data_IF_925414304333
#
_entry.id   IF_925414304333
#
_cell.length_a   1.000
_cell.length_b   1.000
_cell.length_c   1.000
_cell.angle_alpha   90.00
_cell.angle_beta   90.00
_cell.angle_gamma   90.00
#
_symmetry.space_group_name_H-M   'P 1'
#
loop_
_entity.id
_entity.type
_entity.pdbx_description
1 polymer ?
#
# COMPACT_ATOMS: atom_id res chain seq x y z
N UNK A 1 -4.84 20.20 12.16
CA UNK A 1 -4.19 18.67 12.11
C UNK A 1 -4.00 18.41 13.49
N UNK A 2 -4.81 18.94 14.58
CA UNK A 2 -4.42 18.17 16.12
C UNK A 2 -5.80 17.51 16.31
N UNK A 3 -6.98 18.02 16.21
CA UNK A 3 -8.34 17.63 15.65
C UNK A 3 -8.51 15.72 15.72
N UNK A 4 -7.76 15.73 14.35
CA UNK A 4 -7.58 15.17 13.49
C UNK A 4 -7.22 13.64 13.67
N UNK A 5 -6.26 13.60 15.21
CA UNK A 5 -5.64 12.18 15.29
C UNK A 5 -7.30 12.05 16.64
N UNK A 6 -7.65 12.41 16.75
CA UNK A 6 -8.46 12.03 18.18
C UNK A 6 -9.52 11.14 17.99
N UNK A 7 -10.06 11.27 16.57
CA UNK A 7 -10.82 11.05 16.06
C UNK A 7 -10.59 9.27 15.61
N UNK A 8 -9.43 9.38 14.98
CA UNK A 8 -8.97 7.90 14.38
C UNK A 8 -8.26 7.41 15.57
N UNK A 9 -7.92 8.08 16.57
CA UNK A 9 -7.63 6.96 18.07
C UNK A 9 -8.93 6.48 18.80
N UNK A 10 -9.52 7.21 18.59
CA UNK A 10 -11.16 6.73 18.85
C UNK A 10 -11.62 5.65 18.48
N UNK A 11 -11.77 5.87 16.69
CA UNK A 11 -12.41 4.82 15.84
C UNK A 11 -11.69 3.25 16.45
N UNK A 12 -9.97 3.54 16.55
CA UNK A 12 -9.12 2.35 16.36
C UNK A 12 -9.17 1.73 18.17
N UNK A 13 -9.44 2.26 18.99
CA UNK A 13 -9.69 2.07 20.37
C UNK A 13 -11.32 1.12 20.20
N UNK A 14 -12.34 1.94 19.68
CA UNK A 14 -13.78 1.12 19.20
C UNK A 14 -13.65 -0.49 18.88
N UNK A 15 -12.89 -0.33 17.68
CA UNK A 15 -12.70 -1.95 17.02
C UNK A 15 -11.67 -2.55 17.54
N UNK A 16 -10.66 -1.87 18.43
CA UNK A 16 -9.47 -2.70 19.18
C UNK A 16 -10.57 -3.89 20.19
N UNK A 17 -11.53 -3.53 20.75
CA UNK A 17 -12.39 -4.59 21.62
C UNK A 17 -12.73 -5.60 20.55
N UNK A 18 -12.99 -5.59 19.40
CA UNK A 18 -13.40 -7.02 18.27
C UNK A 18 -12.08 -8.10 18.07
N UNK A 19 -10.65 -6.96 18.62
CA UNK A 19 -10.06 -7.61 18.28
C UNK A 19 -9.36 -8.90 19.43
N UNK A 20 -9.70 -8.72 20.34
CA UNK A 20 -9.71 -9.77 21.64
C UNK A 20 -10.31 -10.46 21.35
N UNK A 21 -11.23 -10.98 20.52
CA UNK A 21 -12.31 -12.19 19.90
C UNK A 21 -12.09 -12.56 18.91
N UNK A 22 -12.12 -11.43 17.95
CA UNK A 22 -11.43 -11.72 16.10
C UNK A 22 -11.20 -10.26 15.47
N UNK A 23 -9.89 -10.91 15.49
CA UNK A 23 -9.05 -9.96 14.36
C UNK A 23 -9.66 -9.79 12.96
N UNK A 24 -10.01 -10.36 12.61
CA UNK A 24 -10.89 -10.67 11.27
C UNK A 24 -12.11 -9.32 11.77
N UNK A 25 -12.45 -9.95 12.37
CA UNK A 25 -13.68 -8.90 12.10
C UNK A 25 -13.55 -7.04 12.79
N UNK A 26 -12.13 -6.86 13.10
CA UNK A 26 -11.89 -5.47 13.44
C UNK A 26 -11.92 -5.12 11.74
N UNK A 27 -10.74 -5.93 10.97
CA UNK A 27 -11.16 -5.37 9.02
C UNK A 27 -12.61 -5.47 8.43
N UNK A 28 -13.14 -6.30 9.19
CA UNK A 28 -14.78 -6.09 8.40
C UNK A 28 -15.19 -4.89 8.73
N UNK A 29 -15.46 -5.39 9.88
CA UNK A 29 -16.31 -3.19 10.72
C UNK A 29 -15.78 -2.39 10.08
N UNK A 30 -14.61 -2.56 10.03
CA UNK A 30 -14.22 -1.24 9.46
C UNK A 30 -14.98 -0.95 8.00
N UNK A 31 -14.00 -1.95 6.89
CA UNK A 31 -14.52 -1.71 5.86
C UNK A 31 -16.58 -1.78 5.76
N UNK A 32 -17.09 -2.24 6.49
CA UNK A 32 -18.40 -1.96 6.29
C UNK A 32 -18.96 -0.61 6.75
N UNK A 33 -17.89 0.09 7.64
CA UNK A 33 -18.46 1.08 8.04
C UNK A 33 -17.86 2.44 7.08
N UNK A 34 -16.76 2.03 6.29
CA UNK A 34 -16.36 2.63 5.33
C UNK A 34 -17.41 3.18 4.37
N UNK A 35 -17.87 1.77 3.75
CA UNK A 35 -19.21 1.84 2.74
C UNK A 35 -20.68 2.14 3.17
N UNK A 36 -20.53 2.25 4.44
CA UNK A 36 -21.77 2.62 4.75
C UNK A 36 -22.23 4.27 4.80
N UNK A 37 -21.02 4.66 5.34
CA UNK A 37 -20.59 6.13 5.10
C UNK A 37 -20.80 6.73 3.91
N UNK A 38 -20.51 6.13 3.00
CA UNK A 38 -20.12 6.46 1.20
C UNK A 38 -21.59 6.82 0.94
N UNK A 39 -22.68 5.15 1.41
CA UNK A 39 -23.67 5.15 0.96
C UNK A 39 -24.72 6.19 1.31
N UNK A 40 -24.38 6.68 2.77
CA UNK A 40 -25.23 7.56 3.28
C UNK A 40 -24.96 9.00 2.75
N UNK A 41 -23.61 9.31 2.64
CA UNK A 41 -23.14 10.51 1.61
C UNK A 41 -23.87 10.65 0.21
N UNK A 42 -23.91 9.33 -0.75
CA UNK A 42 -24.65 9.28 -1.55
C UNK A 42 -25.93 9.52 -1.42
N UNK A 43 -26.81 9.27 -0.07
CA UNK A 43 -27.93 9.57 0.00
C UNK A 43 -28.49 10.89 0.05
N UNK A 44 -27.50 11.53 1.33
CA UNK A 44 -27.72 12.75 2.13
C UNK A 44 -27.13 14.04 1.65
N UNK A 45 -25.74 13.68 0.83
CA UNK A 45 -25.17 14.67 0.23
C UNK A 45 -23.87 15.50 1.85
N UNK A 46 -24.40 14.85 2.37
CA UNK A 46 -23.38 15.19 3.37
C UNK A 46 -21.81 14.51 3.40
N UNK A 47 -21.45 16.26 3.17
CA UNK A 47 -19.54 15.58 2.79
C UNK A 47 -19.02 15.45 4.45
N UNK A 48 -19.34 15.91 5.48
CA UNK A 48 -18.51 15.51 6.79
C UNK A 48 -19.26 13.89 7.03
N UNK A 49 -19.65 12.81 5.76
CA UNK A 49 -19.51 11.32 5.74
C UNK A 49 -18.44 10.89 5.39
N UNK A 50 -18.19 11.49 3.99
CA UNK A 50 -16.36 10.99 3.36
C UNK A 50 -15.43 12.01 4.30
N UNK A 51 -15.28 13.07 5.42
CA UNK A 51 -14.47 13.14 6.12
C UNK A 51 -14.33 11.40 6.99
N UNK A 52 -15.42 11.48 7.35
CA UNK A 52 -15.67 10.39 8.64
C UNK A 52 -14.96 9.44 7.82
N UNK A 53 -15.36 8.67 6.65
CA UNK A 53 -15.21 7.41 5.93
C UNK A 53 -13.73 7.33 6.09
N UNK A 54 -12.63 8.97 5.51
CA UNK A 54 -11.00 8.77 5.86
C UNK A 54 -10.62 8.82 6.64
N UNK A 55 -11.30 9.27 8.03
CA UNK A 55 -10.82 8.60 9.23
C UNK A 55 -10.80 6.58 9.43
N UNK A 56 -11.79 6.27 9.17
CA UNK A 56 -11.78 4.89 9.30
C UNK A 56 -11.11 4.18 8.36
N UNK A 57 -10.67 5.22 6.91
CA UNK A 57 -9.31 4.25 6.23
C UNK A 57 -8.51 5.14 6.92
N UNK A 58 -7.92 5.75 7.45
CA UNK A 58 -6.66 6.10 8.05
C UNK A 58 -6.48 5.27 9.27
N UNK A 59 -7.32 4.30 10.15
CA UNK A 59 -7.61 3.71 11.54
C UNK A 59 -7.34 2.45 10.72
N UNK A 60 -7.83 1.74 9.60
CA UNK A 60 -7.84 0.76 8.65
C UNK A 60 -6.09 0.57 8.73
N UNK A 61 -5.37 2.15 8.17
CA UNK A 61 -3.97 1.66 7.71
C UNK A 61 -3.28 1.64 9.07
N UNK A 62 -3.58 2.41 9.74
CA UNK A 62 -2.50 2.59 10.80
C UNK A 62 -2.57 0.82 11.53
N UNK A 63 -3.85 0.32 11.75
CA UNK A 63 -3.61 -1.12 12.17
C UNK A 63 -3.23 -2.04 11.37
N UNK A 64 -2.31 -1.75 10.11
CA UNK A 64 -2.03 -2.30 9.37
C UNK A 64 -2.72 -3.24 8.36
N UNK A 65 -3.26 -3.34 8.34
CA UNK A 65 -4.53 -3.50 7.16
C UNK A 65 -4.13 -3.01 5.83
N UNK A 66 -4.32 -4.01 4.63
CA UNK A 66 -3.90 -3.64 3.34
C UNK A 66 -4.70 -2.70 2.19
N UNK A 67 -3.91 -1.95 1.78
CA UNK A 67 -4.15 -0.95 0.82
C UNK A 67 -5.48 -0.61 -0.33
N UNK A 68 -5.51 -2.02 -0.96
CA UNK A 68 -6.28 -2.75 -1.81
C UNK A 68 -7.72 -3.19 -1.62
N UNK A 69 -7.47 -3.45 0.22
CA UNK A 69 -9.36 -3.10 0.29
C UNK A 69 -9.54 -2.17 0.52
N UNK A 70 -9.18 -1.29 0.31
CA UNK A 70 -9.74 0.30 0.66
C UNK A 70 -9.24 1.24 -0.42
N UNK A 71 -8.46 0.66 -1.54
CA UNK A 71 -8.31 1.57 -2.52
C UNK A 71 -9.22 2.20 -3.40
N UNK A 72 -10.64 1.23 -3.94
CA UNK A 72 -11.42 2.02 -5.44
C UNK A 72 -12.52 2.76 -3.82
N UNK A 73 -12.71 2.64 -2.96
CA UNK A 73 -13.12 3.70 -1.85
C UNK A 73 -12.80 4.71 -1.72
N UNK A 74 -11.09 4.70 -1.80
CA UNK A 74 -10.36 6.03 -0.92
C UNK A 74 -10.52 6.73 -2.17
N UNK A 75 -10.54 5.82 -3.56
CA UNK A 75 -10.21 7.39 -4.72
C UNK A 75 -11.46 7.97 -5.31
N UNK A 76 -12.70 7.17 -4.81
CA UNK A 76 -14.08 7.51 -4.68
C UNK A 76 -14.23 8.85 -4.41
N UNK A 77 -13.95 8.53 -3.00
CA UNK A 77 -13.71 9.52 -2.03
C UNK A 77 -13.42 10.57 -2.24
N UNK A 78 -12.34 10.85 -2.71
CA UNK A 78 -11.18 11.85 -3.16
C UNK A 78 -11.39 12.16 -4.21
N UNK A 79 -12.12 11.89 -5.25
CA UNK A 79 -13.19 12.31 -6.64
C UNK A 79 -13.96 13.08 -5.96
N UNK A 80 -14.96 12.60 -4.78
CA UNK A 80 -16.12 13.35 -5.01
C UNK A 80 -15.64 14.87 -3.70
N UNK A 81 -13.94 14.64 -3.00
CA UNK A 81 -14.19 15.75 -1.84
C UNK A 81 -13.41 16.46 -2.61
N UNK A 82 -12.75 16.38 -4.30
CA UNK A 82 -12.00 17.32 -5.32
C UNK A 82 -10.51 17.21 -4.97
N UNK A 83 -10.03 16.41 -3.84
CA UNK A 83 -8.73 16.23 -3.09
C UNK A 83 -7.79 16.49 -3.88
N UNK A 84 -6.70 17.32 -3.77
CA UNK A 84 -5.33 17.29 -4.56
C UNK A 84 -4.27 15.96 -4.69
N UNK A 85 -3.80 15.64 -5.69
CA UNK A 85 -2.88 14.75 -5.79
C UNK A 85 -2.34 14.79 -4.70
N UNK A 86 -1.56 15.74 -4.00
CA UNK A 86 -0.73 15.78 -2.77
C UNK A 86 -1.25 14.87 -1.52
N UNK A 87 -2.47 15.35 -1.62
CA UNK A 87 -3.44 14.80 -0.18
C UNK A 87 -3.25 13.23 -0.71
N UNK A 88 -3.73 12.84 -1.78
CA UNK A 88 -4.51 11.34 -2.09
C UNK A 88 -2.99 11.01 -1.93
N UNK A 89 -1.46 11.57 -2.25
CA UNK A 89 0.32 10.96 -2.24
C UNK A 89 0.18 10.49 -0.67
N UNK A 90 -0.05 11.55 0.41
CA UNK A 90 0.46 11.82 1.97
C UNK A 90 -0.34 10.60 2.03
N UNK A 91 -1.42 10.60 1.75
CA UNK A 91 -2.84 9.50 2.33
C UNK A 91 -2.53 8.02 1.78
N UNK A 92 -1.55 7.66 0.74
CA UNK A 92 -1.46 6.39 0.36
C UNK A 92 0.00 6.00 1.48
N UNK A 93 0.90 6.77 1.94
CA UNK A 93 1.93 6.87 2.40
C UNK A 93 1.49 5.92 3.71
N UNK A 94 0.61 6.55 4.23
CA UNK A 94 -0.12 5.93 5.86
C UNK A 94 0.04 4.36 5.14
N UNK A 95 0.08 3.92 4.07
CA UNK A 95 -0.24 1.95 4.27
C UNK A 95 1.20 2.06 3.72
N UNK A 96 2.31 2.62 3.84
CA UNK A 96 3.57 2.35 2.94
C UNK A 96 4.38 2.11 4.24
N UNK A 97 5.04 0.91 4.48
CA UNK A 97 6.30 0.49 5.31
C UNK A 97 7.54 1.24 5.01
N UNK A 98 8.18 2.65 5.66
CA UNK A 98 9.20 3.39 4.95
C UNK A 98 10.13 2.59 5.09
N UNK A 99 11.01 2.11 3.75
CA UNK A 99 12.52 1.18 4.19
C UNK A 99 13.69 2.27 3.39
N UNK A 100 14.87 2.35 4.30
CA UNK A 100 15.98 2.77 3.81
C UNK A 100 16.62 1.99 2.78
N UNK A 101 16.76 2.38 1.63
CA UNK A 101 17.48 1.46 0.88
C UNK A 101 18.45 1.14 1.29
N UNK A 102 19.13 -0.65 1.35
CA UNK A 102 20.41 -0.85 1.21
C UNK A 102 20.27 -2.52 0.67
N UNK A 103 21.59 -2.69 -0.02
CA UNK A 103 21.76 -4.11 -0.72
C UNK A 103 20.91 -5.30 0.23
N UNK A 104 20.90 -5.71 1.79
CA UNK A 104 20.71 -6.28 2.57
C UNK A 104 19.04 -6.18 2.48
N UNK A 105 18.15 -5.24 2.70
CA UNK A 105 16.73 -4.90 2.80
C UNK A 105 15.92 -5.31 1.65
N UNK A 106 17.13 -4.69 0.45
CA UNK A 106 16.10 -5.28 -1.05
C UNK A 106 16.45 -6.68 -1.51
N UNK A 107 17.58 -7.16 -0.70
CA UNK A 107 17.73 -8.82 -1.13
C UNK A 107 17.01 -9.40 -0.34
N UNK A 108 16.61 -8.69 0.86
CA UNK A 108 15.64 -9.69 1.77
C UNK A 108 13.93 -9.73 1.67
N UNK A 109 13.27 -8.54 0.98
CA UNK A 109 12.35 -8.07 0.33
C UNK A 109 12.14 -8.89 -0.86
N UNK A 110 13.07 -9.23 -2.06
CA UNK A 110 12.85 -10.31 -3.14
C UNK A 110 12.82 -11.24 -2.65
N UNK A 111 12.91 -11.95 -1.46
CA UNK A 111 13.37 -13.09 -1.14
C UNK A 111 14.11 -14.10 -2.12
N UNK A 112 13.46 -15.82 -1.69
CA UNK A 112 14.19 -16.33 -3.07
C UNK A 112 14.41 -15.82 -4.14
N UNK A 113 15.79 -16.44 -5.07
CA UNK A 113 15.70 -16.17 -6.37
C UNK A 113 15.83 -17.02 -7.07
N UNK A 114 15.01 -17.52 -8.32
CA UNK A 114 15.22 -18.44 -9.24
C UNK A 114 16.74 -18.29 -10.49
N UNK A 115 17.52 -18.45 -10.71
CA UNK A 115 18.35 -17.83 -11.29
C UNK A 115 18.29 -18.16 -13.26
N UNK A 116 17.56 -19.77 -13.20
CA UNK A 116 17.34 -20.48 -14.17
C UNK A 116 16.23 -20.03 -15.11
N UNK A 117 14.85 -18.87 -14.55
CA UNK A 117 14.10 -18.46 -15.19
C UNK A 117 13.99 -17.39 -14.72
N UNK A 118 14.95 -16.48 -14.29
CA UNK A 118 15.10 -14.66 -14.58
C UNK A 118 16.38 -14.20 -15.37
N UNK A 119 15.36 -13.19 -16.30
CA UNK A 119 17.06 -12.15 -17.05
C UNK A 119 17.93 -11.75 -16.50
N UNK A 120 18.07 -12.14 -15.07
CA UNK A 120 19.18 -11.12 -13.99
C UNK A 120 18.98 -12.03 -12.74
N UNK A 121 20.39 -12.14 -12.34
CA UNK A 121 20.48 -12.50 -11.01
C UNK A 121 20.18 -11.72 -10.18
N UNK A 122 20.14 -11.95 -8.76
CA UNK A 122 19.42 -11.42 -7.52
C UNK A 122 20.28 -10.05 -7.44
N UNK A 123 21.72 -10.02 -7.28
CA UNK A 123 22.40 -9.05 -7.06
C UNK A 123 22.60 -7.96 -8.35
N UNK A 124 22.33 -8.19 -9.49
CA UNK A 124 21.65 -7.48 -10.61
C UNK A 124 20.34 -6.43 -9.97
N UNK A 125 19.41 -7.22 -10.01
CA UNK A 125 18.01 -6.79 -9.67
C UNK A 125 17.82 -5.69 -8.01
N UNK A 126 18.79 -6.38 -7.42
CA UNK A 126 19.32 -5.19 -6.10
C UNK A 126 19.95 -4.31 -6.48
N UNK A 127 21.32 -4.16 -7.37
CA UNK A 127 21.85 -3.45 -7.87
C UNK A 127 21.01 -1.90 -8.68
N UNK A 128 19.91 -2.49 -9.28
CA UNK A 128 18.95 -2.09 -10.69
C UNK A 128 18.18 -1.20 -9.93
N UNK A 129 17.31 -2.02 -9.37
CA UNK A 129 16.27 -1.17 -7.65
C UNK A 129 16.98 -0.22 -6.99
N UNK A 130 18.19 -0.76 -6.53
CA UNK A 130 18.63 0.93 -5.77
C UNK A 130 19.09 1.97 -6.11
N UNK A 131 20.01 1.68 -7.57
CA UNK A 131 20.03 2.56 -8.94
C UNK A 131 18.80 3.40 -9.35
N UNK A 132 18.04 3.01 -9.44
CA UNK A 132 16.96 3.36 -10.02
C UNK A 132 16.54 3.99 -8.91
N UNK A 133 16.25 3.97 -7.81
CA UNK A 133 15.44 4.95 -6.88
C UNK A 133 16.45 6.14 -7.17
N UNK A 134 17.71 5.71 -6.61
CA UNK A 134 18.93 6.58 -6.05
C UNK A 134 18.75 7.85 -7.30
N UNK A 135 18.81 7.30 -8.65
CA UNK A 135 18.39 8.35 -9.35
C UNK A 135 17.26 8.91 -9.85
N UNK A 136 16.35 8.64 -9.32
CA UNK A 136 15.10 8.93 -9.43
C UNK A 136 14.25 8.42 -11.38
N UNK A 137 15.23 7.44 -11.72
CA UNK A 137 14.98 7.27 -12.75
C UNK A 137 13.20 6.67 -12.99
N UNK A 138 12.14 7.48 -13.25
CA UNK A 138 10.53 7.41 -13.46
C UNK A 138 10.31 6.44 -14.47
N UNK A 139 9.03 5.45 -14.02
CA UNK A 139 8.68 4.25 -14.15
C UNK A 139 8.21 3.24 -13.57
N UNK A 140 7.90 2.29 -14.39
CA UNK A 140 7.02 1.13 -13.50
C UNK A 140 8.22 -0.06 -14.07
N UNK A 141 8.29 -0.64 -13.09
CA UNK A 141 9.06 -1.99 -13.10
C UNK A 141 8.95 -3.13 -12.78
N UNK A 142 8.96 -4.14 -13.00
CA UNK A 142 8.43 -5.39 -13.03
C UNK A 142 9.72 -6.48 -12.47
N UNK A 143 9.35 -7.30 -11.34
CA UNK A 143 10.50 -7.94 -10.86
C UNK A 143 9.77 -9.00 -10.54
N UNK A 144 10.03 -10.28 -11.04
CA UNK A 144 9.43 -11.75 -10.95
C UNK A 144 10.66 -12.37 -10.05
N UNK A 145 10.24 -13.64 -8.72
CA UNK A 145 11.17 -13.79 -8.05
C UNK A 145 10.01 -15.28 -7.17
N UNK A 146 10.95 -16.35 -6.62
CA UNK A 146 10.44 -17.33 -6.33
C UNK A 146 10.36 -18.45 -6.97
N UNK A 147 9.39 -19.06 -7.03
CA UNK A 147 9.34 -20.32 -7.47
C UNK A 147 7.89 -19.66 -8.96
N UNK A 148 8.26 -20.28 -9.78
CA UNK A 148 6.67 -20.46 -10.54
C UNK A 148 5.65 -21.32 -10.00
N UNK A 149 4.61 -20.64 -9.85
CA UNK A 149 3.42 -21.50 -9.49
C UNK A 149 2.86 -22.18 -10.33
N UNK A 150 2.22 -21.44 -11.32
CA UNK A 150 1.40 -22.04 -12.88
C UNK A 150 2.45 -21.43 -14.05
N UNK A 151 2.34 -22.50 -15.74
CA UNK A 151 2.92 -21.47 -16.42
C UNK A 151 1.47 -21.66 -17.41
N UNK A 152 1.29 -20.60 -17.71
CA UNK A 152 -0.27 -20.16 -18.87
C UNK A 152 0.64 -19.23 -20.30
N UNK A 153 0.98 -20.14 -21.38
CA UNK A 153 1.41 -19.63 -22.46
C UNK A 153 2.68 -18.90 -21.82
N UNK A 154 3.12 -17.89 -22.29
CA UNK A 154 4.13 -16.65 -22.43
C UNK A 154 4.46 -16.44 -20.73
N UNK A 155 3.38 -16.48 -20.20
CA UNK A 155 3.02 -15.36 -19.00
C UNK A 155 3.24 -16.76 -17.80
N UNK A 156 3.82 -16.45 -16.92
CA UNK A 156 4.19 -17.41 -15.23
C UNK A 156 3.50 -16.55 -14.55
N UNK A 157 2.74 -17.28 -13.49
CA UNK A 157 2.35 -16.93 -12.10
C UNK A 157 3.69 -17.08 -11.51
N UNK A 158 4.22 -16.14 -10.59
CA UNK A 158 5.03 -16.49 -9.78
C UNK A 158 5.03 -16.39 -8.08
N UNK A 159 5.86 -17.11 -7.55
CA UNK A 159 5.51 -16.99 -5.70
C UNK A 159 5.45 -15.10 -5.61
N UNK A 160 6.32 -14.56 -6.26
CA UNK A 160 6.88 -13.19 -5.77
C UNK A 160 6.61 -12.57 -6.82
N UNK A 161 5.78 -11.40 -7.21
CA UNK A 161 5.82 -10.30 -8.26
C UNK A 161 6.00 -8.90 -7.57
N UNK A 162 6.91 -8.17 -7.31
CA UNK A 162 7.07 -7.12 -7.05
C UNK A 162 6.99 -5.74 -8.29
N UNK A 163 6.45 -4.97 -8.04
CA UNK A 163 6.04 -3.67 -9.27
C UNK A 163 7.18 -2.27 -8.66
N UNK A 164 7.94 -2.14 -8.97
CA UNK A 164 8.67 -0.48 -8.74
C UNK A 164 7.99 0.61 -9.80
N UNK A 165 7.19 1.29 -8.64
CA UNK A 165 6.89 2.72 -9.42
C UNK A 165 7.61 3.57 -9.26
N UNK A 166 8.74 4.36 -9.61
CA UNK A 166 9.06 5.66 -9.46
C UNK A 166 8.08 6.80 -10.23
N UNK A 167 8.04 7.81 -9.14
CA UNK A 167 7.15 8.59 -9.93
C UNK A 167 7.12 10.04 -8.97
N UNK A 168 7.20 11.10 -9.44
CA UNK A 168 7.40 12.62 -8.88
C UNK A 168 7.96 12.58 -7.73
N UNK A 169 8.97 11.73 -7.69
CA UNK A 169 9.87 11.91 -6.34
C UNK A 169 10.10 11.05 -6.13
N UNK A 170 8.80 10.15 -5.98
CA UNK A 170 8.34 8.98 -4.69
C UNK A 170 8.76 7.61 -5.41
N UNK A 171 9.25 6.76 -4.78
CA UNK A 171 9.78 5.35 -5.25
C UNK A 171 8.50 4.34 -4.19
N UNK A 172 7.25 4.08 -5.09
CA UNK A 172 6.79 2.91 -4.64
C UNK A 172 7.05 1.91 -4.68
N UNK A 173 7.68 0.36 -3.99
CA UNK A 173 7.87 -0.66 -4.04
C UNK A 173 6.40 -1.92 -3.63
N UNK A 174 6.54 -2.24 -4.53
CA UNK A 174 4.63 -3.23 -4.07
C UNK A 174 4.74 -4.35 -4.30
N UNK A 175 4.59 -5.88 -3.55
CA UNK A 175 4.40 -7.02 -3.40
C UNK A 175 3.14 -7.29 -3.45
N UNK A 176 3.15 -7.72 -5.05
CA UNK A 176 1.71 -7.94 -5.74
C UNK A 176 1.21 -8.71 -4.53
N UNK A 177 1.62 -9.85 -4.25
CA UNK A 177 1.20 -11.27 -4.25
C UNK A 177 0.83 -11.30 -2.62
N UNK A 178 1.99 -10.53 -1.78
CA UNK A 178 1.36 -10.13 -0.36
C UNK A 178 0.36 -8.70 -0.29
N UNK A 179 0.11 -8.19 -0.93
CA UNK A 179 -0.13 -6.36 -0.83
C UNK A 179 0.47 -6.04 0.02
N UNK A 180 1.73 -5.75 -0.14
CA UNK A 180 2.55 -5.13 0.74
C UNK A 180 2.64 -4.05 0.06
N UNK A 181 3.05 -2.92 0.70
CA UNK A 181 3.64 -1.58 -0.44
C UNK A 181 4.82 -0.52 0.66
N UNK A 182 5.95 -0.66 0.20
CA UNK A 182 6.87 -0.47 0.66
C UNK A 182 7.09 1.57 0.15
N UNK A 183 7.60 2.26 0.88
CA UNK A 183 8.01 3.36 0.41
C UNK A 183 9.83 3.54 0.66
N UNK A 184 10.43 3.22 -0.63
CA UNK A 184 11.68 3.47 -0.46
C UNK A 184 12.57 4.63 -0.56
N UNK A 185 13.52 4.95 0.43
CA UNK A 185 13.95 6.38 0.48
C UNK A 185 15.59 5.59 0.78
N UNK A 186 16.32 6.99 0.20
CA UNK A 186 17.57 7.26 -0.04
C UNK A 186 17.97 7.51 1.51
N UNK A 187 19.33 6.90 2.36
CA UNK A 187 19.75 7.52 3.32
C UNK A 187 19.93 8.72 3.47
N UNK A 188 19.52 9.69 4.04
CA UNK A 188 19.95 11.11 4.58
C UNK A 188 21.13 11.12 4.62
N UNK A 189 21.97 12.31 4.00
CA UNK A 189 23.43 12.57 4.36
C UNK A 189 22.92 13.24 5.70
#
# INVERSE_FOLDING_TARGET
MKETNVEVEGIKLAVSMFRKTDPKRCREVLLESIRWLKDRYIRLGEKEDLQKALFHIQAYGDLGFPYQDVETDLLEIFDSLGAKKEVRKAFRKLFCETIVINKSVINRLLGSWNPARQSMRIGDAVNDIIQKVTKKEEGTYLYHCGKQLAQNGEDGLWEHTFRLRIQDGEAIFHNVNQNRYYLLIKEGK
#
